data_IF_780070831535
#
_entry.id   IF_780070831535
#
_cell.length_a   1.000
_cell.length_b   1.000
_cell.length_c   1.000
_cell.angle_alpha   90.00
_cell.angle_beta   90.00
_cell.angle_gamma   90.00
#
_symmetry.space_group_name_H-M   'P 1'
#
loop_
_entity.id
_entity.type
_entity.pdbx_description
1 polymer ?
#
# COMPACT_ATOMS: atom_id res chain seq x y z
N UNK A 1 -67.97 -7.85 35.53
CA UNK A 1 -67.33 -8.35 33.91
C UNK A 1 -66.17 -7.66 33.70
N UNK A 2 -65.74 -8.31 33.82
CA UNK A 2 -63.67 -8.21 33.34
C UNK A 2 -63.31 -8.13 31.81
N UNK A 3 -62.78 -7.44 30.98
CA UNK A 3 -62.58 -7.46 29.67
C UNK A 3 -61.27 -6.49 29.57
N UNK A 4 -59.48 -7.38 30.30
CA UNK A 4 -58.36 -6.84 29.90
C UNK A 4 -58.10 -6.20 28.68
N UNK A 5 -57.18 -5.47 28.81
CA UNK A 5 -56.58 -4.43 28.24
C UNK A 5 -55.96 -5.44 27.12
N UNK A 6 -55.65 -5.26 25.70
CA UNK A 6 -55.45 -5.70 24.40
C UNK A 6 -53.75 -5.37 24.64
N UNK A 7 -52.89 -6.37 24.83
CA UNK A 7 -51.40 -6.24 24.79
C UNK A 7 -50.56 -6.41 23.27
N UNK A 8 -51.80 -6.12 22.53
CA UNK A 8 -51.10 -6.53 20.99
C UNK A 8 -50.24 -5.35 20.41
N UNK A 9 -50.61 -4.04 20.87
CA UNK A 9 -49.84 -3.08 20.01
C UNK A 9 -48.63 -2.70 20.40
N UNK A 10 -47.46 -3.67 21.27
CA UNK A 10 -46.68 -3.43 21.75
C UNK A 10 -45.38 -4.62 21.23
N UNK A 11 -46.36 -5.75 20.45
CA UNK A 11 -45.87 -6.95 20.07
C UNK A 11 -45.60 -6.78 18.13
N UNK A 12 -46.31 -5.86 17.62
CA UNK A 12 -45.68 -5.51 16.48
C UNK A 12 -44.86 -4.35 16.00
N UNK A 13 -44.16 -3.81 16.97
CA UNK A 13 -42.65 -3.10 17.37
C UNK A 13 -41.98 -4.18 17.56
N UNK A 14 -41.83 -5.10 18.47
CA UNK A 14 -40.70 -5.69 18.51
C UNK A 14 -39.86 -6.79 17.62
N UNK A 15 -41.22 -7.29 16.51
CA UNK A 15 -40.92 -8.26 15.79
C UNK A 15 -40.18 -7.73 14.22
N UNK A 16 -40.23 -5.92 14.48
CA UNK A 16 -39.54 -5.52 13.31
C UNK A 16 -37.78 -4.79 13.44
N UNK A 17 -37.84 -4.90 14.77
CA UNK A 17 -36.28 -4.82 15.15
C UNK A 17 -35.57 -6.21 15.34
N UNK A 18 -36.11 -7.31 15.30
CA UNK A 18 -35.21 -8.77 15.22
C UNK A 18 -35.01 -9.40 13.89
N UNK A 19 -34.90 -8.47 12.66
CA UNK A 19 -34.95 -8.87 11.70
C UNK A 19 -32.96 -8.15 11.52
N UNK A 20 -32.64 -7.61 12.14
CA UNK A 20 -31.55 -6.86 11.74
C UNK A 20 -30.16 -6.97 12.69
N UNK A 21 -30.59 -8.45 13.48
CA UNK A 21 -29.74 -8.72 13.93
C UNK A 21 -29.58 -9.78 14.24
N UNK A 22 -28.72 -10.64 12.60
CA UNK A 22 -28.24 -11.96 12.27
C UNK A 22 -26.93 -11.81 12.52
N UNK A 23 -26.36 -12.89 13.51
CA UNK A 23 -24.64 -12.66 13.12
C UNK A 23 -24.07 -13.26 12.11
N UNK A 24 -23.48 -12.08 10.98
CA UNK A 24 -22.77 -12.79 9.66
C UNK A 24 -21.97 -13.96 10.73
N UNK A 25 -22.53 -15.18 10.54
CA UNK A 25 -21.29 -16.10 10.58
C UNK A 25 -19.87 -15.79 10.07
N UNK A 26 -18.81 -15.45 10.81
CA UNK A 26 -17.55 -15.68 9.78
C UNK A 26 -17.10 -16.74 9.07
N UNK A 27 -17.82 -16.94 8.03
CA UNK A 27 -17.01 -18.26 7.26
C UNK A 27 -15.42 -18.44 7.53
N UNK A 28 -14.53 -19.02 7.99
CA UNK A 28 -13.62 -19.24 7.66
C UNK A 28 -13.18 -18.62 6.63
N UNK A 29 -12.45 -17.92 5.63
CA UNK A 29 -11.88 -17.25 4.12
C UNK A 29 -10.92 -18.07 4.02
N UNK A 30 -11.47 -19.70 3.76
CA UNK A 30 -10.79 -20.40 2.62
C UNK A 30 -10.66 -19.94 1.33
N UNK A 31 -10.19 -18.84 1.23
CA UNK A 31 -9.61 -18.11 0.02
C UNK A 31 -7.85 -17.66 0.06
N UNK A 32 -7.27 -18.66 -0.50
CA UNK A 32 -6.11 -18.50 -0.96
C UNK A 32 -6.39 -18.02 -2.04
N UNK A 33 -5.92 -16.50 -2.17
CA UNK A 33 -6.13 -15.39 -3.24
C UNK A 33 -4.61 -16.02 -4.26
N UNK A 34 -4.59 -16.62 -5.06
CA UNK A 34 -3.76 -16.87 -6.04
C UNK A 34 -2.78 -15.62 -5.87
N UNK A 35 -1.75 -15.63 -5.69
CA UNK A 35 -1.00 -14.80 -5.55
C UNK A 35 -0.69 -14.39 -6.99
N UNK A 36 -0.42 -12.69 -7.58
CA UNK A 36 -0.79 -13.23 -9.02
C UNK A 36 0.67 -14.11 -9.52
N UNK A 37 -0.18 -14.61 -11.07
CA UNK A 37 0.88 -14.39 -11.76
C UNK A 37 1.80 -14.08 -12.00
N UNK A 38 2.86 -14.56 -11.60
CA UNK A 38 4.51 -14.22 -11.87
C UNK A 38 4.48 -13.60 -13.17
N UNK A 39 4.51 -12.81 -13.78
CA UNK A 39 4.43 -11.91 -15.14
C UNK A 39 6.20 -12.36 -15.56
N UNK A 40 5.92 -12.99 -16.55
CA UNK A 40 7.51 -12.92 -17.64
C UNK A 40 8.63 -11.84 -17.04
N UNK A 41 9.93 -12.32 -17.16
CA UNK A 41 10.64 -11.18 -16.30
C UNK A 41 10.76 -10.51 -17.83
N UNK A 42 10.54 -9.25 -17.68
CA UNK A 42 10.51 -8.49 -18.89
C UNK A 42 12.21 -8.61 -19.35
N UNK A 43 12.19 -8.69 -20.81
CA UNK A 43 12.99 -8.73 -21.67
C UNK A 43 14.85 -7.60 -21.44
N UNK A 44 15.23 -8.26 -20.29
CA UNK A 44 15.88 -7.41 -19.39
C UNK A 44 16.74 -7.89 -17.91
N UNK A 45 17.67 -8.55 -17.99
CA UNK A 45 17.85 -8.90 -16.85
C UNK A 45 18.10 -8.11 -15.50
N UNK A 46 18.91 -8.78 -14.58
CA UNK A 46 18.86 -8.47 -12.93
C UNK A 46 19.47 -6.32 -12.91
N UNK A 47 20.15 -6.49 -13.69
CA UNK A 47 21.01 -5.75 -13.87
C UNK A 47 20.25 -4.36 -14.40
N UNK A 48 19.05 -4.39 -15.80
CA UNK A 48 18.83 -3.77 -17.07
C UNK A 48 17.85 -2.81 -15.82
N UNK A 49 16.87 -3.93 -14.90
CA UNK A 49 16.25 -3.38 -14.12
C UNK A 49 16.25 -2.71 -12.54
N UNK A 50 17.84 -3.11 -12.03
CA UNK A 50 18.37 -2.44 -11.07
C UNK A 50 18.76 -0.93 -11.79
N UNK A 51 19.40 -0.77 -13.09
CA UNK A 51 19.91 0.28 -13.33
C UNK A 51 18.48 1.11 -13.73
N UNK A 52 17.90 0.64 -14.25
CA UNK A 52 16.07 1.70 -14.56
C UNK A 52 16.10 2.44 -12.93
N UNK A 53 15.82 1.45 -12.22
CA UNK A 53 15.27 1.42 -10.52
C UNK A 53 16.60 2.76 -9.90
N UNK A 54 17.76 2.69 -10.29
CA UNK A 54 18.13 3.78 -9.80
C UNK A 54 18.53 4.76 -10.71
N UNK A 55 17.86 4.80 -12.02
CA UNK A 55 17.66 5.77 -12.76
C UNK A 55 16.29 7.06 -12.46
N UNK A 56 15.08 5.95 -11.80
CA UNK A 56 14.20 6.76 -11.14
C UNK A 56 14.52 7.39 -9.99
N UNK A 57 14.88 6.69 -9.02
CA UNK A 57 15.38 7.10 -7.99
C UNK A 57 16.57 8.68 -7.87
N UNK A 58 16.82 8.84 -9.05
CA UNK A 58 18.07 9.73 -8.75
C UNK A 58 16.94 10.94 -9.26
N UNK A 59 16.01 10.63 -10.39
CA UNK A 59 14.96 11.35 -11.06
C UNK A 59 14.40 12.14 -10.45
N UNK A 60 13.75 10.83 -9.15
CA UNK A 60 13.08 11.52 -7.92
C UNK A 60 13.73 12.68 -6.98
N UNK A 61 15.10 11.94 -6.93
CA UNK A 61 15.70 12.96 -5.91
C UNK A 61 15.74 14.78 -6.67
N UNK A 62 16.26 14.60 -8.39
CA UNK A 62 16.40 15.89 -8.73
C UNK A 62 15.07 16.30 -9.01
N UNK A 63 13.87 15.93 -9.02
CA UNK A 63 12.49 16.90 -9.23
C UNK A 63 12.26 17.14 -7.74
N UNK A 64 12.36 16.68 -6.52
CA UNK A 64 12.17 16.98 -5.47
C UNK A 64 13.02 18.11 -4.82
N UNK A 65 14.19 18.16 -5.61
CA UNK A 65 14.72 19.15 -5.09
C UNK A 65 14.85 20.49 -6.10
N UNK A 66 14.31 19.86 -7.41
CA UNK A 66 13.73 21.27 -8.01
C UNK A 66 12.78 22.05 -7.98
N UNK A 67 11.46 20.96 -7.21
CA UNK A 67 9.93 21.84 -6.54
C UNK A 67 10.28 22.63 -5.05
N UNK A 68 11.37 22.30 -4.81
CA UNK A 68 11.85 22.87 -3.25
C UNK A 68 11.86 23.71 -4.01
N UNK A 69 12.95 24.49 -5.15
CA UNK A 69 13.41 26.03 -5.27
C UNK A 69 12.38 26.70 -5.79
N UNK A 70 11.82 26.12 -6.70
CA UNK A 70 10.46 26.89 -7.56
C UNK A 70 9.33 27.33 -6.55
N UNK A 71 8.94 26.09 -5.73
CA UNK A 71 8.21 26.76 -4.49
C UNK A 71 8.74 27.66 -3.68
N UNK A 72 10.25 27.89 -2.89
CA UNK A 72 11.01 29.28 -2.86
C UNK A 72 11.11 30.30 -3.57
N UNK A 73 11.07 30.02 -5.05
CA UNK A 73 10.92 31.26 -5.62
C UNK A 73 9.24 31.81 -6.32
N UNK A 74 8.84 31.13 -5.28
CA UNK A 74 6.82 31.55 -5.65
C UNK A 74 6.28 30.93 -6.87
N UNK A 75 7.39 30.30 -7.54
CA UNK A 75 6.72 29.75 -8.96
C UNK A 75 5.12 29.11 -8.77
N UNK A 76 4.18 29.83 -9.73
CA UNK A 76 3.09 29.31 -10.17
C UNK A 76 2.53 27.89 -10.02
N UNK A 77 4.06 26.69 -10.57
CA UNK A 77 3.33 25.32 -10.81
C UNK A 77 3.75 24.45 -9.39
N UNK A 78 4.72 25.50 -8.84
CA UNK A 78 5.55 24.25 -7.72
C UNK A 78 4.43 24.55 -6.17
N UNK A 79 4.06 24.11 -5.59
CA UNK A 79 2.57 24.12 -4.88
C UNK A 79 3.67 23.12 -3.87
N UNK A 80 3.74 23.71 -2.30
CA UNK A 80 3.84 23.43 -1.26
C UNK A 80 3.60 21.10 -1.24
N UNK A 81 2.46 20.91 -1.18
CA UNK A 81 1.79 19.61 -0.86
C UNK A 81 1.99 19.02 -2.46
N UNK A 82 2.57 19.32 -3.39
CA UNK A 82 3.31 18.64 -4.35
C UNK A 82 5.12 18.26 -4.42
N UNK A 83 5.33 19.42 -3.75
CA UNK A 83 6.88 19.36 -3.36
C UNK A 83 6.89 18.57 -2.00
N UNK A 84 6.12 18.40 -0.79
CA UNK A 84 6.06 17.71 0.09
C UNK A 84 6.17 15.95 -0.62
N UNK A 85 5.04 15.91 -0.98
CA UNK A 85 4.52 14.69 -2.02
C UNK A 85 5.71 14.27 -2.38
N UNK A 86 6.35 14.89 -3.51
CA UNK A 86 7.36 14.47 -4.29
C UNK A 86 9.03 13.89 -2.96
N UNK A 87 9.32 14.84 -2.17
CA UNK A 87 10.07 14.78 -1.11
C UNK A 87 9.76 13.27 -0.40
N UNK A 88 8.56 12.89 0.46
CA UNK A 88 8.28 11.97 0.41
C UNK A 88 8.36 10.37 -0.54
N UNK A 89 7.82 10.74 -1.81
CA UNK A 89 7.94 9.95 -2.75
C UNK A 89 9.85 9.10 -2.85
N UNK A 90 10.81 10.92 -2.96
CA UNK A 90 12.28 10.22 -3.02
C UNK A 90 12.62 9.18 -2.03
N UNK A 91 12.37 9.84 -0.67
CA UNK A 91 12.67 8.99 0.64
C UNK A 91 12.51 7.92 0.75
N UNK A 92 11.00 7.21 0.99
CA UNK A 92 10.50 6.34 0.49
C UNK A 92 11.50 5.41 -0.29
N UNK A 93 11.39 5.92 -1.74
CA UNK A 93 12.21 4.96 -2.77
C UNK A 93 13.49 4.68 -3.00
N UNK A 94 13.93 5.75 -2.19
CA UNK A 94 15.76 5.67 -1.41
C UNK A 94 15.64 4.90 -0.53
N UNK A 95 15.13 4.57 0.37
CA UNK A 95 15.29 3.56 1.33
C UNK A 95 14.58 2.53 0.74
N UNK A 96 14.00 2.36 -0.05
CA UNK A 96 13.77 0.51 -0.65
C UNK A 96 14.68 0.51 -1.61
N UNK A 97 15.55 1.27 -1.99
CA UNK A 97 17.23 0.78 -2.79
C UNK A 97 17.97 0.27 -2.05
N UNK A 98 17.98 1.17 -0.86
CA UNK A 98 19.14 0.82 -0.04
C UNK A 98 19.00 -0.22 0.54
N UNK A 99 17.66 -0.97 0.97
CA UNK A 99 17.16 -2.57 1.22
C UNK A 99 17.98 -3.01 0.23
N UNK A 100 17.41 -2.96 -1.23
CA UNK A 100 17.60 -4.10 -2.31
C UNK A 100 19.21 -4.18 -2.26
N UNK A 101 19.93 -3.01 -1.84
CA UNK A 101 21.51 -2.87 -2.34
C UNK A 101 21.95 -4.36 -1.35
N UNK A 102 21.35 -3.68 -0.21
CA UNK A 102 22.03 -4.64 0.85
C UNK A 102 21.50 -5.79 0.79
N UNK A 103 20.51 -6.18 0.21
CA UNK A 103 20.10 -7.68 0.19
C UNK A 103 21.02 -8.15 -0.81
N UNK A 104 21.37 -8.00 -1.48
CA UNK A 104 22.27 -8.25 -3.02
C UNK A 104 23.64 -8.05 -2.55
N UNK A 105 24.06 -7.17 -1.67
CA UNK A 105 25.85 -7.22 -1.01
C UNK A 105 25.63 -8.63 -0.42
N UNK A 106 24.79 -8.45 0.74
CA UNK A 106 24.32 -10.43 1.46
C UNK A 106 24.17 -11.57 0.97
N UNK A 107 23.39 -11.15 -0.53
CA UNK A 107 23.26 -12.62 -1.37
C UNK A 107 24.73 -13.34 -1.98
N UNK A 108 25.69 -12.22 -2.26
CA UNK A 108 27.09 -12.07 -2.94
C UNK A 108 28.22 -12.68 -1.53
N UNK A 109 27.78 -11.67 -0.69
CA UNK A 109 28.81 -12.68 0.72
C UNK A 109 28.40 -14.00 1.27
N UNK A 110 26.92 -14.49 0.85
CA UNK A 110 26.54 -15.89 1.12
C UNK A 110 26.63 -16.62 0.22
N UNK A 111 26.99 -16.17 -1.26
CA UNK A 111 27.69 -17.50 -2.27
C UNK A 111 29.10 -17.55 -1.91
N UNK A 112 29.67 -16.68 -1.36
CA UNK A 112 31.41 -16.82 -1.27
C UNK A 112 31.67 -17.30 0.07
N UNK A 113 30.72 -17.36 0.97
CA UNK A 113 30.64 -17.88 2.46
C UNK A 113 30.04 -19.75 1.99
N UNK A 114 29.56 -19.66 1.12
CA UNK A 114 29.07 -20.78 0.90
C UNK A 114 30.23 -22.40 0.37
N UNK A 115 30.90 -22.68 1.32
CA UNK A 115 31.90 -23.56 1.15
C UNK A 115 31.37 -24.81 0.28
N UNK A 116 32.68 -25.09 -1.19
CA UNK A 116 32.54 -25.72 -1.79
C UNK A 116 32.46 -27.32 -1.08
#
# INVERSE_FOLDING_TARGET
MEVRFPSSALRAAAEAAAAAARPERLAPASGTRPVGKVEPVAEGGFSTVLSGALKEINEAQLDAGKLQREFQAGAPGATLEQTMVSMQKAQIGFQAAVTVRNKLVAAYTDIMNMQV
#
